data_IF_519146042095
#
_entry.id   IF_519146042095
#
_cell.length_a   1.000
_cell.length_b   1.000
_cell.length_c   1.000
_cell.angle_alpha   90.00
_cell.angle_beta   90.00
_cell.angle_gamma   90.00
#
_symmetry.space_group_name_H-M   'P 1'
#
loop_
_entity.id
_entity.type
_entity.pdbx_description
1 polymer ?
#
# COMPACT_ATOMS: atom_id res chain seq x y z
N UNK A 1 55.24 -53.73 -20.84
CA UNK A 1 56.04 -52.37 -19.91
C UNK A 1 55.82 -50.75 -20.08
N UNK A 2 55.07 -50.48 -18.91
CA UNK A 2 54.07 -48.77 -19.10
C UNK A 2 52.86 -48.92 -18.01
N UNK A 3 53.28 -49.01 -16.82
CA UNK A 3 52.19 -48.32 -15.94
C UNK A 3 52.35 -46.82 -15.78
N UNK A 4 51.38 -46.49 -15.75
CA UNK A 4 51.51 -44.75 -15.49
C UNK A 4 51.27 -44.68 -13.93
N UNK A 5 52.16 -44.38 -12.78
CA UNK A 5 51.86 -44.00 -10.95
C UNK A 5 50.84 -42.86 -11.41
N UNK A 6 50.20 -42.99 -10.73
CA UNK A 6 49.03 -41.42 -10.37
C UNK A 6 50.59 -40.82 -8.95
N UNK A 7 50.88 -39.92 -9.16
CA UNK A 7 51.59 -39.12 -8.54
C UNK A 7 50.39 -38.06 -7.19
N UNK A 8 49.58 -38.45 -6.05
CA UNK A 8 49.64 -37.64 -5.49
C UNK A 8 50.58 -36.76 -4.63
N UNK A 9 50.23 -35.05 -5.20
CA UNK A 9 51.23 -34.35 -3.98
C UNK A 9 50.15 -33.19 -3.96
N UNK A 10 48.99 -33.33 -2.61
CA UNK A 10 48.72 -31.96 -2.22
C UNK A 10 49.95 -31.41 -0.80
N UNK A 11 50.40 -30.79 -1.33
CA UNK A 11 51.25 -29.92 -0.14
C UNK A 11 50.88 -29.56 1.00
N UNK A 12 51.11 -30.46 2.36
CA UNK A 12 50.54 -30.55 3.48
C UNK A 12 50.03 -28.91 4.38
N UNK A 13 50.80 -27.89 3.65
CA UNK A 13 50.37 -26.04 3.51
C UNK A 13 48.89 -26.07 2.80
N UNK A 14 48.37 -26.60 2.01
CA UNK A 14 47.45 -26.55 0.75
C UNK A 14 46.05 -27.45 1.41
N UNK A 15 46.77 -28.62 2.24
CA UNK A 15 45.79 -29.41 2.84
C UNK A 15 45.35 -28.95 3.74
N UNK A 16 45.77 -27.99 4.69
CA UNK A 16 45.66 -27.77 5.64
C UNK A 16 44.65 -26.50 5.44
N UNK A 17 45.01 -25.43 4.70
CA UNK A 17 44.14 -24.41 4.28
C UNK A 17 42.68 -25.21 3.93
N UNK A 18 42.92 -25.80 3.10
CA UNK A 18 41.45 -26.59 2.39
C UNK A 18 40.75 -26.89 3.60
N UNK A 19 41.43 -27.81 4.39
CA UNK A 19 40.49 -28.46 5.34
C UNK A 19 39.75 -27.29 6.11
N UNK A 20 40.82 -26.14 6.99
CA UNK A 20 40.24 -24.99 7.65
C UNK A 20 39.46 -24.41 6.80
N UNK A 21 39.28 -23.83 5.23
CA UNK A 21 38.02 -23.47 4.40
C UNK A 21 36.55 -24.19 4.77
N UNK A 22 37.17 -26.13 4.82
CA UNK A 22 35.79 -26.01 4.71
C UNK A 22 35.05 -26.56 6.30
N UNK A 23 35.94 -26.65 7.06
CA UNK A 23 35.60 -26.66 9.00
C UNK A 23 34.62 -24.82 8.90
N UNK A 24 35.20 -23.90 8.27
CA UNK A 24 34.44 -22.52 8.36
C UNK A 24 33.11 -23.00 7.36
N UNK A 25 33.38 -23.47 6.46
CA UNK A 25 32.03 -23.47 5.87
C UNK A 25 30.97 -24.32 6.73
N UNK A 26 31.23 -25.24 7.25
CA UNK A 26 30.60 -26.49 8.33
C UNK A 26 29.82 -25.37 9.25
N UNK A 27 31.00 -24.41 10.12
CA UNK A 27 30.63 -23.90 11.30
C UNK A 27 29.72 -22.46 10.59
N UNK A 28 29.54 -21.91 9.87
CA UNK A 28 28.56 -20.77 8.94
C UNK A 28 27.48 -21.61 8.57
N UNK A 29 27.49 -22.80 8.19
CA UNK A 29 26.24 -23.39 7.81
C UNK A 29 25.16 -24.10 8.72
N UNK A 30 26.38 -24.89 10.37
CA UNK A 30 25.59 -24.91 11.32
C UNK A 30 25.28 -24.39 12.27
N UNK A 31 25.80 -22.85 12.36
CA UNK A 31 26.16 -21.60 13.25
C UNK A 31 24.63 -21.14 13.19
N UNK A 32 24.15 -20.98 11.87
CA UNK A 32 22.72 -20.93 12.29
C UNK A 32 22.05 -21.60 13.08
N UNK A 33 21.88 -22.75 12.87
CA UNK A 33 21.09 -23.28 13.70
C UNK A 33 20.93 -23.45 15.46
N UNK A 34 22.33 -23.11 15.95
CA UNK A 34 22.50 -22.72 17.31
C UNK A 34 22.12 -21.64 17.75
N UNK A 35 22.18 -20.38 17.03
CA UNK A 35 21.63 -19.18 17.18
C UNK A 35 20.15 -18.50 16.44
N UNK A 36 20.07 -19.59 15.74
CA UNK A 36 18.30 -19.17 14.80
C UNK A 36 17.52 -19.58 15.90
N UNK A 37 16.60 -18.84 16.46
CA UNK A 37 15.85 -18.60 17.37
C UNK A 37 14.50 -19.19 16.67
N UNK A 38 14.19 -21.06 17.04
CA UNK A 38 13.46 -21.86 15.93
C UNK A 38 12.24 -21.82 16.83
N UNK A 39 11.43 -20.93 17.38
CA UNK A 39 10.27 -20.39 17.27
C UNK A 39 9.29 -21.32 16.58
N UNK A 40 8.58 -22.31 16.71
CA UNK A 40 7.63 -23.06 15.09
C UNK A 40 6.76 -22.04 14.96
N UNK A 41 6.91 -21.87 14.21
CA UNK A 41 5.85 -20.86 13.01
C UNK A 41 4.44 -22.33 12.57
N UNK A 42 4.05 -23.14 13.93
CA UNK A 42 2.95 -23.99 13.67
C UNK A 42 2.02 -23.72 13.99
N UNK A 43 0.92 -23.00 13.25
CA UNK A 43 -0.30 -22.77 13.87
C UNK A 43 -0.74 -24.33 14.16
N UNK A 44 -0.73 -24.62 14.77
CA UNK A 44 -1.68 -26.10 15.11
C UNK A 44 -3.37 -25.61 14.75
N UNK A 45 -3.97 -26.32 13.87
CA UNK A 45 -4.97 -26.32 13.03
C UNK A 45 -5.65 -27.58 13.58
N UNK A 46 -5.82 -27.53 14.65
CA UNK A 46 -7.05 -28.25 15.34
C UNK A 46 -7.69 -28.54 14.96
N UNK A 47 -8.58 -29.78 13.99
CA UNK A 47 -9.69 -29.93 13.53
C UNK A 47 -11.28 -29.74 14.56
N UNK A 48 -11.64 -28.92 14.09
CA UNK A 48 -13.09 -28.10 13.98
C UNK A 48 -13.60 -29.55 14.86
N UNK A 49 -13.70 -29.60 16.29
CA UNK A 49 -14.69 -30.29 17.25
C UNK A 49 -15.98 -29.12 17.86
N UNK A 50 -16.74 -29.38 17.31
CA UNK A 50 -17.91 -28.53 17.66
C UNK A 50 -18.30 -28.53 19.37
N UNK A 51 -17.66 -27.27 19.93
CA UNK A 51 -17.80 -27.50 20.97
C UNK A 51 -18.46 -26.20 21.57
N UNK A 52 -19.56 -26.04 21.77
CA UNK A 52 -20.04 -25.21 22.25
C UNK A 52 -19.55 -24.12 23.33
N UNK A 53 -18.60 -23.42 23.41
CA UNK A 53 -18.04 -22.26 24.41
C UNK A 53 -18.78 -21.10 24.16
N UNK A 54 -19.71 -20.64 25.16
CA UNK A 54 -19.74 -19.40 25.24
C UNK A 54 -18.77 -18.31 25.46
N UNK A 55 -17.41 -18.52 24.44
CA UNK A 55 -17.25 -17.55 24.61
C UNK A 55 -17.17 -16.36 24.07
N UNK A 56 -17.71 -14.94 24.49
CA UNK A 56 -17.68 -13.50 23.63
C UNK A 56 -16.54 -13.25 23.29
N UNK A 57 -16.46 -13.42 22.14
CA UNK A 57 -15.04 -12.80 21.23
C UNK A 57 -15.23 -12.05 21.37
N UNK A 58 -14.98 -11.03 22.41
CA UNK A 58 -15.07 -9.32 22.16
C UNK A 58 -13.96 -8.83 21.31
N UNK A 59 -14.45 -9.18 20.16
CA UNK A 59 -13.30 -8.02 18.84
C UNK A 59 -13.39 -6.45 19.82
N UNK A 60 -11.86 -6.46 19.77
CA UNK A 60 -12.04 -4.90 20.52
C UNK A 60 -12.27 -4.23 19.75
N UNK A 61 -12.24 -4.14 18.19
CA UNK A 61 -12.69 -3.16 17.12
C UNK A 61 -14.09 -3.13 16.98
N UNK A 62 -14.85 -2.37 17.85
CA UNK A 62 -16.17 -2.12 17.74
C UNK A 62 -16.44 -0.89 16.52
N UNK A 63 -16.92 -1.19 15.92
CA UNK A 63 -17.46 0.14 14.70
C UNK A 63 -18.21 0.59 15.31
N UNK A 64 -18.28 1.76 15.86
CA UNK A 64 -19.23 2.22 16.39
C UNK A 64 -19.34 3.36 15.01
N UNK A 65 -20.86 3.27 14.89
CA UNK A 65 -21.43 4.73 14.36
C UNK A 65 -21.30 5.95 15.04
N UNK A 66 -20.45 7.44 14.36
CA UNK A 66 -20.27 8.28 14.90
C UNK A 66 -21.64 8.70 14.52
N UNK A 67 -22.84 8.82 15.03
CA UNK A 67 -23.45 10.02 14.56
C UNK A 67 -23.18 11.12 15.57
N UNK A 68 -23.71 12.24 14.72
CA UNK A 68 -23.50 13.58 15.07
C UNK A 68 -24.45 13.56 15.86
N UNK A 69 -24.41 13.85 17.34
CA UNK A 69 -25.55 13.97 18.23
C UNK A 69 -26.03 15.31 17.45
N UNK A 70 -25.62 16.45 17.16
CA UNK A 70 -26.33 17.24 17.01
C UNK A 70 -26.90 17.27 15.69
N UNK A 71 -27.93 17.80 14.81
CA UNK A 71 -28.01 17.69 13.46
C UNK A 71 -27.34 18.73 12.79
N UNK A 72 -27.14 18.50 11.38
CA UNK A 72 -26.59 19.41 10.62
C UNK A 72 -27.30 20.46 10.38
N UNK A 73 -27.48 21.88 10.92
CA UNK A 73 -28.06 22.82 10.50
C UNK A 73 -27.18 23.58 9.16
N UNK A 74 -28.24 23.51 8.05
CA UNK A 74 -27.73 24.15 6.68
C UNK A 74 -28.46 25.67 6.74
N UNK A 75 -27.47 26.74 6.89
CA UNK A 75 -28.16 27.71 7.28
C UNK A 75 -29.27 28.11 5.67
N UNK A 76 -30.21 28.55 6.12
CA UNK A 76 -31.14 29.48 4.73
C UNK A 76 -30.34 30.22 2.98
N UNK A 77 -28.89 31.12 3.94
CA UNK A 77 -28.25 31.04 3.09
C UNK A 77 -26.70 29.95 2.08
N UNK A 78 -27.30 29.06 2.60
CA UNK A 78 -26.31 28.06 2.34
C UNK A 78 -25.04 27.52 2.52
N UNK A 79 -24.42 26.70 2.25
CA UNK A 79 -22.71 26.30 3.19
C UNK A 79 -21.87 27.14 1.98
N UNK A 80 -20.52 27.68 2.68
CA UNK A 80 -20.15 28.05 2.28
C UNK A 80 -18.94 27.46 1.13
N UNK A 81 -18.47 28.35 0.40
CA UNK A 81 -17.20 27.54 -0.25
C UNK A 81 -15.54 27.57 0.61
N UNK A 82 -15.10 26.07 0.32
CA UNK A 82 -13.45 26.14 0.69
C UNK A 82 -12.71 26.46 -0.06
N UNK A 83 -11.65 27.41 1.20
CA UNK A 83 -10.21 27.71 0.42
C UNK A 83 -10.06 26.56 -0.82
N UNK A 84 -9.25 27.39 -1.70
CA UNK A 84 -8.44 26.40 -2.72
C UNK A 84 -7.31 25.53 -2.37
N UNK A 85 -7.07 26.02 -0.68
CA UNK A 85 -5.79 25.04 -0.32
C UNK A 85 -6.61 23.80 0.54
N UNK A 86 -7.88 23.71 0.28
CA UNK A 86 -8.16 22.31 0.85
C UNK A 86 -9.11 21.29 -0.30
N UNK A 87 -8.45 21.68 -1.53
CA UNK A 87 -9.29 21.36 -2.78
C UNK A 87 -8.67 19.90 -2.71
N UNK A 88 -7.66 19.27 -2.34
CA UNK A 88 -6.83 18.13 -2.17
C UNK A 88 -6.62 17.60 -0.94
N UNK A 89 -7.20 18.32 0.06
CA UNK A 89 -7.23 18.10 1.39
C UNK A 89 -8.25 16.58 1.37
N UNK A 90 -7.35 15.58 2.47
CA UNK A 90 -8.30 14.02 2.76
C UNK A 90 -8.14 14.03 4.10
N UNK A 91 -9.14 14.63 4.84
CA UNK A 91 -9.10 14.69 6.75
C UNK A 91 -8.50 13.30 7.36
N UNK A 92 -8.36 12.13 6.70
CA UNK A 92 -8.67 10.86 7.62
C UNK A 92 -7.12 10.43 7.37
N UNK A 93 -6.32 10.84 6.00
CA UNK A 93 -4.58 10.99 5.72
C UNK A 93 -3.89 12.31 6.05
N UNK A 94 -4.31 12.93 7.04
CA UNK A 94 -3.12 13.79 7.33
C UNK A 94 -2.05 13.62 8.44
N UNK A 95 -1.13 13.26 7.95
CA UNK A 95 0.12 13.42 8.52
C UNK A 95 0.46 14.19 10.02
N UNK A 96 0.00 15.41 9.39
CA UNK A 96 -0.14 16.19 10.40
C UNK A 96 -0.64 15.89 11.52
N UNK A 97 -1.80 15.86 11.04
CA UNK A 97 -2.99 15.60 12.53
C UNK A 97 -2.95 13.94 13.20
N UNK A 98 -1.82 13.10 12.00
CA UNK A 98 -1.50 11.92 13.08
C UNK A 98 -0.22 12.42 13.86
N UNK A 99 0.34 13.01 13.53
CA UNK A 99 1.66 13.43 14.44
C UNK A 99 0.75 14.15 15.80
N UNK A 100 0.53 14.71 15.75
CA UNK A 100 -0.60 15.36 16.92
C UNK A 100 -1.16 14.17 17.92
N UNK A 101 -1.55 13.08 17.19
CA UNK A 101 -2.02 11.83 17.35
C UNK A 101 -1.18 10.71 18.46
N UNK A 102 0.32 10.91 18.21
CA UNK A 102 1.92 9.78 18.10
C UNK A 102 0.91 9.24 19.73
N UNK A 103 0.95 10.68 20.60
CA UNK A 103 1.40 9.94 22.14
C UNK A 103 0.16 8.88 22.50
N UNK A 104 -0.51 9.12 21.42
CA UNK A 104 -2.04 7.95 22.10
C UNK A 104 -2.73 7.11 21.34
N UNK A 105 -1.32 6.78 20.33
CA UNK A 105 -1.51 5.67 19.83
C UNK A 105 -0.26 4.39 20.14
N UNK A 106 -0.22 3.16 19.78
CA UNK A 106 0.56 2.07 20.19
C UNK A 106 1.58 2.00 18.76
N UNK A 107 2.52 2.48 18.68
CA UNK A 107 3.32 1.86 17.64
C UNK A 107 3.96 0.94 17.75
N UNK A 108 3.49 0.35 18.40
CA UNK A 108 4.11 -1.44 18.59
C UNK A 108 3.10 -2.14 17.48
N UNK A 109 1.84 -1.64 17.23
CA UNK A 109 0.86 -2.25 16.38
C UNK A 109 0.87 -1.52 15.46
N UNK A 110 1.69 -0.53 14.93
CA UNK A 110 1.66 0.80 13.92
C UNK A 110 0.26 1.14 13.57
N UNK A 111 -0.38 1.84 14.54
CA UNK A 111 -1.71 2.27 15.07
C UNK A 111 -1.37 3.83 14.12
N UNK A 112 -0.09 4.13 14.11
CA UNK A 112 0.27 5.54 13.16
C UNK A 112 -0.10 5.20 12.08
N UNK A 113 -0.37 4.11 11.22
CA UNK A 113 -0.72 3.63 9.97
C UNK A 113 -2.19 3.72 9.60
N UNK A 114 -3.03 3.67 10.92
CA UNK A 114 -4.41 3.68 10.59
C UNK A 114 -5.03 4.86 9.98
N UNK A 115 -5.82 5.40 9.37
CA UNK A 115 -6.93 6.50 9.09
C UNK A 115 -7.33 6.65 10.39
N UNK A 116 -6.81 8.30 10.86
CA UNK A 116 -7.17 8.94 11.95
C UNK A 116 -8.24 10.21 11.34
N UNK A 117 -9.42 10.28 11.66
CA UNK A 117 -10.34 11.17 11.34
C UNK A 117 -10.10 12.41 12.10
N UNK A 118 -9.82 13.25 12.03
CA UNK A 118 -10.24 14.51 12.78
C UNK A 118 -11.53 14.61 13.68
N UNK A 119 -12.08 15.13 14.92
CA UNK A 119 -13.56 15.20 15.81
C UNK A 119 -14.46 16.01 14.58
N UNK A 120 -15.85 15.61 14.75
CA UNK A 120 -16.75 16.77 14.22
C UNK A 120 -16.45 17.98 13.94
N UNK A 121 -16.23 18.46 15.16
CA UNK A 121 -16.26 20.03 15.47
C UNK A 121 -14.69 20.94 14.47
N UNK A 122 -13.76 19.95 14.08
CA UNK A 122 -12.65 20.14 13.44
C UNK A 122 -12.65 19.90 12.41
N UNK A 123 -14.11 18.99 11.59
CA UNK A 123 -14.19 18.93 10.19
C UNK A 123 -14.80 20.15 9.52
N UNK A 124 -13.85 20.67 8.41
CA UNK A 124 -14.49 21.29 7.57
C UNK A 124 -15.84 21.28 6.62
N UNK A 125 -16.33 22.55 6.63
CA UNK A 125 -17.83 22.03 6.20
C UNK A 125 -18.23 22.83 5.47
N UNK A 126 -17.67 23.16 4.40
CA UNK A 126 -17.95 23.64 3.36
C UNK A 126 -17.70 23.09 1.64
N UNK A 127 -18.16 23.60 0.90
CA UNK A 127 -17.90 23.20 -0.33
C UNK A 127 -16.70 22.87 -1.29
N UNK A 128 -16.23 22.26 -2.07
CA UNK A 128 -14.98 22.22 -2.66
C UNK A 128 -15.52 23.09 -3.98
N UNK A 129 -14.78 23.99 -4.29
CA UNK A 129 -14.73 24.55 -5.44
C UNK A 129 -14.52 23.94 -6.49
N UNK A 130 -15.14 23.95 -7.85
CA UNK A 130 -14.63 23.32 -8.92
C UNK A 130 -13.65 24.13 -9.19
N UNK A 131 -12.27 23.18 -9.76
CA UNK A 131 -10.96 23.90 -10.80
C UNK A 131 -11.43 25.08 -11.78
N UNK A 132 -10.69 25.99 -12.03
CA UNK A 132 -10.50 26.98 -12.98
C UNK A 132 -10.83 26.65 -14.17
N UNK A 133 -11.69 26.78 -15.13
CA UNK A 133 -12.17 26.23 -16.55
C UNK A 133 -12.87 25.18 -16.62
N UNK A 134 -13.35 24.47 -15.35
CA UNK A 134 -13.70 23.40 -14.91
C UNK A 134 -15.11 23.42 -16.22
N UNK A 135 -15.01 22.08 -17.02
CA UNK A 135 -16.14 22.27 -18.20
C UNK A 135 -16.90 20.65 -17.82
N UNK A 136 -18.66 20.89 -18.25
CA UNK A 136 -19.45 19.70 -18.36
C UNK A 136 -18.58 18.01 -18.08
N UNK A 137 -18.92 17.73 -17.15
CA UNK A 137 -18.32 15.99 -17.81
C UNK A 137 -18.91 15.15 -18.67
N UNK A 138 -18.24 14.92 -19.75
CA UNK A 138 -18.69 13.90 -20.65
C UNK A 138 -19.52 12.70 -20.03
N UNK A 139 -20.58 12.50 -20.73
CA UNK A 139 -22.13 11.67 -20.64
C UNK A 139 -21.31 10.16 -20.75
N UNK A 140 -21.81 9.37 -20.15
CA UNK A 140 -21.41 7.93 -20.54
C UNK A 140 -22.19 7.71 -21.61
N UNK A 141 -21.76 6.50 -22.55
CA UNK A 141 -20.11 5.72 -22.40
C UNK A 141 -18.84 6.06 -22.33
N UNK A 142 -19.03 7.61 -23.14
CA UNK A 142 -17.72 7.83 -23.43
C UNK A 142 -16.70 8.63 -22.63
N UNK A 143 -17.50 8.90 -21.32
CA UNK A 143 -16.81 9.42 -20.38
C UNK A 143 -15.69 8.24 -19.70
N UNK A 144 -16.00 6.94 -20.03
CA UNK A 144 -15.21 5.76 -19.80
C UNK A 144 -13.81 5.96 -20.28
N UNK A 145 -13.75 6.47 -21.64
CA UNK A 145 -12.50 7.00 -22.04
C UNK A 145 -11.54 8.22 -22.20
N UNK A 146 -12.77 9.20 -21.79
CA UNK A 146 -12.55 10.68 -22.44
C UNK A 146 -12.66 11.13 -20.78
N UNK A 147 -11.99 12.15 -20.13
CA UNK A 147 -12.10 13.25 -19.56
C UNK A 147 -11.99 14.62 -19.55
N UNK A 148 -11.75 15.62 -19.74
CA UNK A 148 -11.27 17.48 -19.90
C UNK A 148 -10.15 17.19 -18.54
N UNK A 149 -8.98 17.29 -19.63
CA UNK A 149 -8.13 17.99 -18.72
C UNK A 149 -8.17 18.91 -17.55
N UNK A 150 -8.80 19.74 -17.94
CA UNK A 150 -8.77 21.09 -17.27
C UNK A 150 -9.75 20.38 -15.87
N UNK A 151 -10.53 19.59 -15.87
CA UNK A 151 -11.60 19.19 -14.41
C UNK A 151 -10.65 18.51 -14.25
N UNK A 152 -9.09 17.61 -14.49
CA UNK A 152 -8.42 16.81 -13.88
C UNK A 152 -6.94 17.95 -13.50
N UNK A 153 -6.72 18.92 -12.94
CA UNK A 153 -5.69 19.33 -12.60
C UNK A 153 -4.43 19.19 -12.43
N UNK A 154 -3.67 18.03 -12.69
CA UNK A 154 -2.76 17.14 -11.81
C UNK A 154 -2.01 16.46 -13.09
N UNK A 155 -1.32 17.23 -13.72
CA UNK A 155 -0.62 16.29 -14.96
C UNK A 155 0.46 15.57 -14.32
N UNK A 156 1.08 15.67 -13.63
CA UNK A 156 1.81 14.83 -13.13
C UNK A 156 1.93 13.04 -12.91
N UNK A 157 0.61 12.87 -12.77
CA UNK A 157 0.98 11.12 -13.16
C UNK A 157 0.57 10.63 -14.04
N UNK A 158 0.17 11.54 -15.47
CA UNK A 158 0.22 11.35 -16.54
C UNK A 158 1.71 11.52 -17.34
N UNK A 159 2.55 12.65 -16.47
CA UNK A 159 3.82 12.55 -17.34
C UNK A 159 4.74 11.25 -16.58
N UNK A 160 4.88 10.81 -15.40
CA UNK A 160 5.36 9.61 -14.47
C UNK A 160 4.69 8.57 -15.17
N UNK A 161 3.42 8.28 -15.62
CA UNK A 161 2.73 7.03 -15.64
C UNK A 161 2.45 6.61 -17.43
N UNK A 162 3.18 7.82 -18.48
CA UNK A 162 2.62 7.90 -19.32
C UNK A 162 3.60 7.10 -20.39
N UNK A 163 4.50 6.70 -20.17
CA UNK A 163 5.03 4.92 -20.08
C UNK A 163 4.52 4.31 -20.76
N UNK A 164 3.04 4.00 -19.62
CA UNK A 164 2.28 2.86 -19.39
C UNK A 164 1.06 3.12 -20.43
N UNK A 165 0.43 2.04 -21.11
CA UNK A 165 -1.19 2.32 -21.71
C UNK A 165 -1.86 2.82 -20.94
N UNK A 166 -2.06 3.58 -20.19
CA UNK A 166 -3.02 3.98 -18.62
C UNK A 166 -3.39 5.18 -19.35
N UNK A 167 -2.82 6.61 -19.46
CA UNK A 167 -3.81 7.70 -19.70
C UNK A 167 -2.40 8.74 -20.63
N UNK A 168 -3.25 9.07 -21.76
CA UNK A 168 -2.36 9.78 -23.09
C UNK A 168 -3.51 11.08 -22.86
N UNK A 169 -2.07 11.89 -23.61
CA UNK A 169 -2.68 13.42 -23.32
C UNK A 169 -3.52 13.33 -24.80
N UNK A 170 -4.54 13.98 -25.06
CA UNK A 170 -5.25 13.84 -26.53
C UNK A 170 -6.20 15.24 -26.53
N UNK A 171 -5.30 16.39 -27.40
CA UNK A 171 -5.94 17.96 -27.52
C UNK A 171 -6.69 17.98 -25.88
N UNK A 172 -7.25 18.60 -25.65
CA UNK A 172 -8.28 19.26 -23.80
C UNK A 172 -8.73 18.02 -23.56
N UNK A 173 -8.42 16.78 -23.55
CA UNK A 173 -8.80 15.55 -23.10
C UNK A 173 -7.75 14.91 -22.61
N UNK A 174 -8.37 14.18 -21.78
CA UNK A 174 -7.00 12.80 -21.10
C UNK A 174 -8.01 11.37 -22.00
N UNK A 175 -7.35 10.68 -22.44
CA UNK A 175 -7.51 9.75 -23.12
C UNK A 175 -7.26 8.23 -22.43
N UNK A 176 -8.33 6.96 -21.75
CA UNK A 176 -7.93 6.20 -21.19
C UNK A 176 -8.20 5.39 -21.75
N UNK A 177 -7.02 4.21 -22.48
CA UNK A 177 -7.20 3.27 -23.48
C UNK A 177 -7.55 2.31 -22.97
N UNK A 178 -7.99 2.22 -21.80
CA UNK A 178 -7.95 0.58 -21.10
C UNK A 178 -6.45 0.34 -20.96
N UNK A 179 -6.66 -1.53 -19.81
CA UNK A 179 -5.35 -2.02 -19.68
C UNK A 179 -4.73 -1.79 -18.31
N UNK A 180 -5.24 -0.36 -17.09
CA UNK A 180 -4.46 -0.40 -16.17
C UNK A 180 -2.97 0.24 -16.58
N UNK A 181 -2.37 0.14 -15.43
CA UNK A 181 -0.69 0.54 -15.14
C UNK A 181 0.36 -0.51 -15.60
N UNK A 182 -0.54 -1.86 -15.32
CA UNK A 182 0.32 -3.06 -14.96
C UNK A 182 0.79 -3.23 -16.56
N UNK A 183 -0.51 -3.09 -17.82
CA UNK A 183 0.15 -3.86 -19.16
C UNK A 183 0.42 -2.59 -20.11
N UNK A 184 1.51 -2.77 -20.10
CA UNK A 184 2.40 -1.64 -21.17
C UNK A 184 1.49 -1.45 -22.69
N UNK A 185 0.99 -2.92 -22.98
CA UNK A 185 0.23 -2.65 -24.19
C UNK A 185 -1.56 -2.99 -23.84
N UNK A 186 -1.76 -2.80 -22.86
CA UNK A 186 -3.24 -2.92 -22.16
C UNK A 186 -3.33 -4.15 -22.16
N UNK A 187 -4.67 -4.42 -21.56
CA UNK A 187 -5.29 -6.02 -20.80
C UNK A 187 -5.20 -6.95 -22.01
N UNK A 188 -5.89 -6.28 -23.07
CA UNK A 188 -6.58 -7.17 -24.09
C UNK A 188 -5.71 -8.15 -24.87
N UNK A 189 -4.15 -7.86 -24.64
CA UNK A 189 -2.98 -8.83 -25.15
C UNK A 189 -3.04 -10.09 -24.50
N UNK A 190 -3.83 -9.85 -23.07
CA UNK A 190 -3.47 -10.64 -21.83
C UNK A 190 -4.93 -11.65 -21.50
N UNK A 191 -6.01 -11.23 -22.24
CA UNK A 191 -7.44 -12.15 -21.89
C UNK A 191 -7.51 -12.47 -23.71
N UNK A 192 -7.77 -14.07 -23.25
CA UNK A 192 -8.23 -14.84 -24.31
C UNK A 192 -9.54 -15.22 -23.87
#
# INVERSE_FOLDING_TARGET
>A
MGGFAIGSAFDSKSGQMIMAALLLMFVSFYGGYLFGNNAPLYVSHLPDTLSTSNGTSRFSNKVGLTYRKTPLVIPETGVDVCPLRFNEYIPCHDVSYVATLMSNLDVSRKEELERHCPPLEQRLFCLVPPPKDYKIPIKWPLSRDYVWRSNVNHTHLAEVKGGQNWVHEKDQLWWFPGGGTHFKNGASEYIE
#
